data_IF_532935695520
#
_entry.id   IF_532935695520
#
_cell.length_a   1.000
_cell.length_b   1.000
_cell.length_c   1.000
_cell.angle_alpha   90.00
_cell.angle_beta   90.00
_cell.angle_gamma   90.00
#
_symmetry.space_group_name_H-M   'P 1'
#
loop_
_entity.id
_entity.type
_entity.pdbx_description
1 polymer ?
#
# COMPACT_ATOMS: atom_id res chain seq x y z
N UNK A 1 -37.43 3.98 6.13
CA UNK A 1 -36.93 4.67 4.80
C UNK A 1 -35.17 5.84 5.30
N UNK A 2 -34.70 4.78 4.93
CA UNK A 2 -33.06 5.45 4.83
C UNK A 2 -32.38 6.68 5.95
N UNK A 3 -32.02 6.24 7.11
CA UNK A 3 -30.76 6.27 8.01
C UNK A 3 -29.94 5.20 8.12
N UNK A 4 -29.36 4.69 7.38
CA UNK A 4 -28.38 3.23 7.36
C UNK A 4 -27.67 3.55 6.01
N UNK A 5 -27.35 4.18 5.66
CA UNK A 5 -26.52 3.84 4.27
C UNK A 5 -25.07 4.37 4.49
N UNK A 6 -25.04 4.96 5.86
CA UNK A 6 -23.73 5.90 5.46
C UNK A 6 -22.60 4.71 6.56
N UNK A 7 -23.01 3.39 6.69
CA UNK A 7 -22.35 1.98 7.88
C UNK A 7 -22.19 1.09 6.89
N UNK A 8 -22.11 1.53 5.36
CA UNK A 8 -21.91 0.46 4.75
C UNK A 8 -20.64 0.65 2.94
N UNK A 9 -19.63 1.85 4.25
CA UNK A 9 -18.95 1.95 3.47
C UNK A 9 -17.20 1.87 3.60
N UNK A 10 -17.12 0.88 5.08
CA UNK A 10 -15.67 0.84 5.30
C UNK A 10 -14.83 0.32 4.23
N UNK A 11 -14.94 -0.60 3.51
CA UNK A 11 -14.07 -1.14 2.60
C UNK A 11 -13.87 -0.48 1.44
N UNK A 12 -14.79 0.25 0.46
CA UNK A 12 -14.83 0.93 0.00
C UNK A 12 -13.78 2.48 0.12
N UNK A 13 -14.21 2.87 1.38
CA UNK A 13 -13.57 4.04 1.63
C UNK A 13 -12.45 3.83 2.17
N UNK A 14 -11.66 2.79 2.88
CA UNK A 14 -10.08 3.18 2.73
C UNK A 14 -9.39 3.09 1.16
N UNK A 15 -9.99 2.54 0.09
CA UNK A 15 -9.62 3.12 -1.23
C UNK A 15 -10.50 4.67 -1.76
N UNK A 16 -11.12 4.98 -1.49
CA UNK A 16 -12.03 6.05 -1.76
C UNK A 16 -11.37 7.07 -1.02
N UNK A 17 -10.99 7.07 -0.14
CA UNK A 17 -9.96 7.81 0.92
C UNK A 17 -8.84 8.26 0.25
N UNK A 18 -8.15 7.12 -0.17
CA UNK A 18 -6.89 7.41 -0.80
C UNK A 18 -7.57 8.32 -2.41
N UNK A 19 -8.20 8.56 -2.72
CA UNK A 19 -9.01 9.07 -4.12
C UNK A 19 -9.21 10.39 -3.26
N UNK A 20 -9.76 10.16 -2.29
CA UNK A 20 -10.41 11.53 -1.93
C UNK A 20 -9.44 12.76 -1.43
N UNK A 21 -8.32 12.09 -0.94
CA UNK A 21 -7.46 13.17 -0.52
C UNK A 21 -6.82 14.10 -1.53
N UNK A 22 -6.58 13.50 -3.01
CA UNK A 22 -6.03 14.18 -3.84
C UNK A 22 -7.16 14.97 -4.46
N UNK A 23 -8.37 15.12 -4.37
CA UNK A 23 -9.68 15.68 -4.70
C UNK A 23 -9.69 17.06 -3.76
N UNK A 24 -9.20 17.00 -2.48
CA UNK A 24 -9.51 17.96 -1.49
C UNK A 24 -8.30 19.36 -2.07
N UNK A 25 -6.90 18.51 -2.69
CA UNK A 25 -5.96 19.81 -2.91
C UNK A 25 -6.41 20.60 -4.02
N UNK A 26 -6.84 20.28 -5.21
CA UNK A 26 -8.12 20.55 -6.54
C UNK A 26 -8.42 21.53 -6.08
N UNK A 27 -8.25 22.76 -5.14
CA UNK A 27 -9.45 23.76 -5.23
C UNK A 27 -9.74 24.28 -6.65
N UNK A 28 -11.21 24.14 -6.29
CA UNK A 28 -12.00 24.85 -7.47
C UNK A 28 -11.69 26.07 -7.87
N UNK A 29 -11.11 26.43 -9.32
CA UNK A 29 -11.47 27.96 -9.37
C UNK A 29 -12.15 28.08 -10.54
N UNK A 30 -13.39 28.23 -10.02
CA UNK A 30 -14.97 28.74 -10.11
C UNK A 30 -14.47 30.16 -9.98
N UNK A 31 -14.07 31.32 -11.04
CA UNK A 31 -14.31 32.46 -11.09
C UNK A 31 -15.32 32.79 -11.96
N UNK A 32 -16.65 32.77 -12.02
CA UNK A 32 -17.52 33.35 -12.84
C UNK A 32 -16.88 35.02 -12.43
N UNK A 33 -17.00 35.63 -13.41
CA UNK A 33 -16.68 37.04 -13.37
C UNK A 33 -17.38 37.83 -15.05
N UNK A 34 -18.59 38.19 -14.85
CA UNK A 34 -19.39 38.49 -15.67
C UNK A 34 -19.18 40.21 -16.24
N UNK A 35 -18.60 40.31 -17.23
CA UNK A 35 -17.98 41.27 -17.96
C UNK A 35 -18.52 41.74 -19.17
N UNK A 36 -19.24 41.87 -19.71
CA UNK A 36 -19.81 42.74 -20.90
C UNK A 36 -18.92 43.86 -21.49
N UNK A 37 -18.42 44.18 -22.71
CA UNK A 37 -17.65 45.34 -23.11
C UNK A 37 -16.95 44.91 -24.34
N UNK A 38 -17.22 45.20 -25.24
CA UNK A 38 -16.85 45.10 -26.88
C UNK A 38 -15.88 46.03 -26.69
N UNK A 39 -14.78 45.91 -28.41
CA UNK A 39 -13.47 46.99 -28.59
C UNK A 39 -13.15 45.47 -29.76
N UNK A 40 -12.90 46.35 -31.07
CA UNK A 40 -11.68 45.39 -31.44
C UNK A 40 -10.87 46.37 -31.90
N UNK A 41 -9.70 45.21 -32.43
CA UNK A 41 -8.77 46.16 -33.73
C UNK A 41 -7.96 45.10 -33.59
N UNK A 42 -7.65 44.45 -34.92
CA UNK A 42 -6.52 44.11 -35.54
C UNK A 42 -4.84 44.47 -35.18
N UNK A 43 -4.24 43.47 -35.69
CA UNK A 43 -2.80 43.53 -35.90
C UNK A 43 -2.34 43.08 -34.21
N UNK A 44 -0.79 42.39 -34.41
CA UNK A 44 0.07 41.84 -35.82
C UNK A 44 0.88 41.03 -35.47
N UNK A 45 1.19 40.55 -36.52
CA UNK A 45 2.63 39.57 -36.95
C UNK A 45 3.85 40.00 -36.01
N UNK A 46 4.47 38.51 -35.74
CA UNK A 46 5.66 39.02 -35.23
C UNK A 46 6.40 37.07 -34.92
N UNK A 47 6.65 37.00 -36.45
CA UNK A 47 8.03 35.47 -36.29
C UNK A 47 9.06 35.82 -35.34
N UNK A 48 9.26 34.85 -34.64
CA UNK A 48 10.63 34.73 -34.11
C UNK A 48 11.33 33.40 -34.15
N UNK A 49 11.85 32.95 -35.50
CA UNK A 49 12.57 31.81 -35.42
C UNK A 49 14.10 32.19 -34.35
N UNK A 50 14.35 31.15 -33.79
CA UNK A 50 15.89 31.48 -32.95
C UNK A 50 16.29 30.31 -32.89
N UNK A 51 17.58 30.11 -34.26
CA UNK A 51 18.02 29.15 -34.17
C UNK A 51 19.34 29.39 -33.17
N UNK A 52 19.97 28.10 -32.97
CA UNK A 52 21.52 27.69 -32.02
C UNK A 52 21.50 25.96 -31.80
N UNK A 53 22.29 25.45 -32.68
CA UNK A 53 23.38 25.28 -32.86
C UNK A 53 24.41 25.06 -31.74
N UNK A 54 24.88 24.01 -31.39
CA UNK A 54 26.03 23.88 -30.68
C UNK A 54 25.89 22.97 -29.30
N UNK A 55 26.28 21.85 -28.94
CA UNK A 55 27.84 21.50 -29.15
C UNK A 55 27.88 20.30 -29.42
N UNK A 56 28.60 19.23 -29.98
CA UNK A 56 29.49 17.73 -29.97
C UNK A 56 30.17 18.54 -29.03
N UNK A 57 30.70 17.18 -28.35
CA UNK A 57 32.60 17.25 -28.36
C UNK A 57 32.81 16.30 -26.52
N UNK A 58 33.22 15.15 -26.79
CA UNK A 58 34.45 14.75 -25.84
C UNK A 58 33.96 14.07 -24.53
N UNK A 59 34.29 12.96 -24.13
CA UNK A 59 35.25 11.96 -23.68
C UNK A 59 35.03 10.67 -23.87
N UNK A 60 35.31 9.43 -24.55
CA UNK A 60 36.37 8.62 -23.92
C UNK A 60 37.15 8.05 -22.91
N UNK A 61 37.18 7.35 -22.13
CA UNK A 61 37.49 6.77 -20.82
C UNK A 61 37.25 5.06 -20.80
N UNK A 62 37.63 4.37 -21.74
CA UNK A 62 38.52 3.36 -21.66
C UNK A 62 38.45 2.53 -20.71
N UNK A 63 39.29 1.25 -20.96
CA UNK A 63 39.29 0.20 -20.45
C UNK A 63 39.88 0.08 -19.01
N UNK A 64 39.62 -1.10 -18.33
CA UNK A 64 40.16 -2.00 -17.19
C UNK A 64 39.59 -3.27 -16.70
N UNK A 65 39.68 -4.35 -17.45
CA UNK A 65 40.43 -5.48 -16.36
C UNK A 65 39.85 -6.23 -15.59
N UNK A 66 39.81 -7.51 -15.98
CA UNK A 66 39.99 -8.53 -15.01
C UNK A 66 39.84 -8.23 -13.40
N UNK A 67 38.59 -9.71 -13.48
CA UNK A 67 39.38 -10.81 -12.62
C UNK A 67 37.99 -11.42 -12.12
N UNK A 68 38.19 -12.88 -12.53
CA UNK A 68 37.53 -13.85 -12.46
C UNK A 68 38.40 -14.47 -10.89
N UNK A 69 38.13 -14.57 -10.14
CA UNK A 69 38.51 -16.29 -9.19
C UNK A 69 37.59 -17.03 -9.66
N UNK A 70 38.03 -18.17 -9.82
CA UNK A 70 37.40 -20.00 -9.72
C UNK A 70 37.99 -20.33 -8.53
N UNK A 71 36.65 -20.82 -7.56
CA UNK A 71 36.98 -21.66 -5.99
C UNK A 71 36.83 -22.73 -6.69
N UNK A 72 37.49 -23.70 -7.21
CA UNK A 72 36.87 -25.50 -7.15
C UNK A 72 37.64 -25.64 -5.95
N UNK A 73 36.87 -26.68 -5.24
CA UNK A 73 36.83 -27.89 -4.40
C UNK A 73 35.91 -27.82 -3.40
N UNK A 74 35.04 -28.70 -3.56
CA UNK A 74 35.38 -30.47 -2.33
C UNK A 74 34.72 -31.72 -2.76
N UNK A 75 35.24 -32.43 -3.17
CA UNK A 75 34.89 -33.64 -3.87
C UNK A 75 34.71 -35.22 -2.06
N UNK A 76 33.80 -35.57 -1.96
CA UNK A 76 33.54 -37.00 -1.72
C UNK A 76 32.18 -36.69 -0.67
N UNK A 77 31.73 -37.61 -0.22
CA UNK A 77 31.29 -39.30 -0.99
C UNK A 77 30.68 -40.01 -0.32
N UNK A 78 30.59 -41.15 -0.73
CA UNK A 78 29.87 -42.14 -0.34
C UNK A 78 28.16 -42.15 -0.18
N UNK A 79 28.09 -43.00 -0.95
CA UNK A 79 27.69 -44.49 -1.23
C UNK A 79 26.66 -44.99 -0.22
N UNK A 80 25.91 -44.75 0.21
CA UNK A 80 24.86 -47.00 0.72
C UNK A 80 23.47 -46.61 -0.12
N UNK A 81 23.73 -47.95 -1.12
CA UNK A 81 22.20 -48.38 -1.04
C UNK A 81 21.52 -48.83 -0.29
N UNK A 82 19.81 -48.63 -0.06
CA UNK A 82 18.72 -49.19 0.48
C UNK A 82 17.45 -49.93 -0.49
N UNK A 83 17.65 -50.72 -1.48
CA UNK A 83 16.33 -51.51 -1.60
C UNK A 83 15.91 -52.08 -0.63
N UNK A 84 14.46 -51.65 -0.39
CA UNK A 84 13.87 -51.73 0.59
C UNK A 84 12.69 -52.18 -0.41
N UNK A 85 12.48 -53.46 -1.23
CA UNK A 85 11.09 -53.83 -1.32
C UNK A 85 10.11 -54.00 -0.27
N UNK A 86 8.80 -53.46 -0.19
CA UNK A 86 7.46 -53.38 0.69
C UNK A 86 6.88 -53.07 0.23
N UNK A 87 5.73 -54.49 -0.08
CA UNK A 87 4.61 -55.00 -1.06
C UNK A 87 4.00 -54.32 -0.82
N UNK A 88 2.69 -54.62 -1.95
CA UNK A 88 1.46 -53.38 -2.49
C UNK A 88 0.61 -53.59 -0.50
N UNK A 89 -0.03 -52.18 -0.67
CA UNK A 89 -1.33 -52.38 -0.59
C UNK A 89 -2.38 -51.56 -1.04
N UNK A 90 -3.06 -52.20 -2.23
CA UNK A 90 -4.27 -51.63 -2.88
C UNK A 90 -5.16 -51.37 -1.86
N UNK A 91 -5.31 -50.11 -1.25
CA UNK A 91 -6.18 -49.63 -0.12
C UNK A 91 -6.94 -48.81 -1.13
N UNK A 92 -7.87 -48.97 -1.17
CA UNK A 92 -9.23 -48.24 -1.63
C UNK A 92 -8.95 -46.69 -1.39
N UNK A 93 -9.05 -46.07 -2.54
CA UNK A 93 -9.31 -44.83 -2.81
C UNK A 93 -10.89 -44.26 -1.95
N UNK A 94 -10.39 -43.37 -0.69
CA UNK A 94 -11.27 -42.62 0.01
C UNK A 94 -10.86 -41.27 -0.18
N UNK A 95 -11.22 -41.08 -1.19
CA UNK A 95 -11.38 -39.25 -1.48
C UNK A 95 -11.63 -38.58 0.27
N UNK A 96 -11.00 -38.58 1.05
CA UNK A 96 -11.33 -37.75 2.18
C UNK A 96 -11.21 -36.65 1.40
N UNK A 97 -12.47 -35.84 1.00
CA UNK A 97 -12.88 -34.55 1.09
C UNK A 97 -12.59 -34.49 2.59
N UNK A 98 -12.00 -34.80 3.44
CA UNK A 98 -11.51 -34.71 4.72
C UNK A 98 -11.58 -33.26 4.60
N UNK A 99 -13.10 -32.53 4.66
CA UNK A 99 -13.13 -31.45 5.36
C UNK A 99 -12.85 -30.68 6.58
N UNK A 100 -11.38 -30.56 6.84
CA UNK A 100 -10.80 -29.72 7.58
C UNK A 100 -11.52 -28.49 7.59
N UNK A 101 -12.20 -28.15 8.89
CA UNK A 101 -13.41 -27.39 8.87
C UNK A 101 -12.30 -26.14 8.27
N UNK A 102 -13.03 -25.75 7.37
CA UNK A 102 -12.32 -24.46 6.80
C UNK A 102 -12.05 -23.59 7.93
N UNK A 103 -11.16 -23.17 7.95
CA UNK A 103 -10.41 -22.55 9.32
C UNK A 103 -11.06 -21.35 8.82
N UNK A 104 -11.84 -20.89 9.84
CA UNK A 104 -12.97 -19.18 9.87
C UNK A 104 -11.55 -17.86 9.47
N UNK A 105 -11.94 -17.77 7.80
CA UNK A 105 -10.92 -17.10 7.51
C UNK A 105 -11.00 -15.81 7.98
N UNK A 106 -12.21 -15.42 8.33
CA UNK A 106 -12.23 -13.95 9.28
C UNK A 106 -11.67 -13.88 10.30
N UNK A 107 -11.38 -15.32 11.35
CA UNK A 107 -10.48 -15.38 11.72
C UNK A 107 -8.78 -15.32 11.62
N UNK A 108 -8.30 -15.79 10.90
CA UNK A 108 -7.02 -16.22 9.79
C UNK A 108 -6.74 -14.01 9.76
N UNK A 109 -8.35 -13.29 9.01
CA UNK A 109 -8.00 -12.52 8.70
C UNK A 109 -7.37 -10.86 9.88
N UNK A 110 -8.42 -11.26 11.00
CA UNK A 110 -8.66 -11.22 12.33
C UNK A 110 -6.96 -11.21 13.13
N UNK A 111 -6.95 -12.61 13.03
CA UNK A 111 -5.25 -12.28 13.25
C UNK A 111 -3.92 -12.18 12.61
N UNK A 112 -4.27 -11.66 11.60
CA UNK A 112 -3.41 -10.68 10.76
C UNK A 112 -3.74 -9.25 10.98
N UNK A 113 -5.06 -8.60 11.42
CA UNK A 113 -4.65 -7.43 11.93
C UNK A 113 -4.70 -7.12 12.86
N UNK A 114 -4.50 -7.70 14.52
CA UNK A 114 -3.76 -8.37 15.19
C UNK A 114 -2.45 -8.39 15.24
N UNK A 115 -2.22 -8.87 14.18
CA UNK A 115 -0.23 -8.94 14.06
C UNK A 115 0.44 -7.39 13.82
N UNK A 116 -0.88 -6.83 13.04
CA UNK A 116 -0.05 -5.35 12.44
C UNK A 116 -0.13 -4.23 13.71
N UNK A 117 -0.47 -4.64 14.81
CA UNK A 117 -0.28 -3.46 15.78
C UNK A 117 0.77 -3.76 16.90
N UNK A 118 0.90 -4.83 16.89
CA UNK A 118 2.15 -5.62 17.56
C UNK A 118 3.33 -6.02 17.34
N UNK A 119 3.97 -6.19 15.68
CA UNK A 119 4.70 -7.12 14.85
C UNK A 119 5.48 -6.09 14.03
N UNK A 120 6.80 -6.35 14.00
CA UNK A 120 7.78 -5.74 13.24
C UNK A 120 7.58 -5.71 12.04
N UNK A 121 7.73 -5.24 10.91
CA UNK A 121 7.54 -4.97 9.79
C UNK A 121 7.59 -4.21 9.04
N UNK A 122 8.02 -4.26 7.48
CA UNK A 122 8.28 -3.52 6.82
C UNK A 122 7.87 -4.06 5.37
N UNK A 123 6.69 -3.56 4.52
CA UNK A 123 6.07 -3.87 3.24
C UNK A 123 6.12 -3.04 2.45
N UNK A 124 5.87 -2.88 1.05
CA UNK A 124 6.02 -2.06 0.09
C UNK A 124 5.18 -2.76 -1.08
N UNK A 125 4.02 -1.98 -1.34
CA UNK A 125 3.12 -2.15 -1.81
C UNK A 125 2.22 -1.32 -3.65
N UNK A 126 3.06 -1.90 -4.76
CA UNK A 126 2.13 -1.60 -5.54
C UNK A 126 0.89 -1.29 -5.74
N UNK A 127 0.47 -0.55 -5.75
CA UNK A 127 -1.42 0.15 -6.16
C UNK A 127 -1.46 0.45 -7.79
N UNK A 128 -3.00 -0.13 -8.19
CA UNK A 128 -3.16 -0.23 -9.61
C UNK A 128 -4.23 0.18 -9.50
N UNK A 129 -5.28 1.00 -10.39
CA UNK A 129 -6.15 0.96 -10.41
C UNK A 129 -7.00 1.81 -11.31
N UNK A 130 -7.90 2.54 -11.66
CA UNK A 130 -8.47 3.24 -12.54
C UNK A 130 -8.27 5.22 -11.94
N UNK A 131 -6.75 5.78 -12.31
CA UNK A 131 -6.55 6.94 -11.86
C UNK A 131 -5.62 6.96 -10.94
N UNK A 132 -4.93 5.58 -10.20
CA UNK A 132 -4.43 5.24 -9.17
C UNK A 132 -3.12 4.48 -10.22
N UNK A 133 -2.04 4.80 -9.89
CA UNK A 133 -0.72 4.04 -10.10
C UNK A 133 0.47 4.38 -8.96
N UNK A 134 0.87 3.86 -8.10
CA UNK A 134 1.56 4.57 -6.61
C UNK A 134 1.90 3.37 -5.93
N UNK A 135 3.51 3.52 -5.56
CA UNK A 135 3.74 2.54 -3.65
C UNK A 135 2.90 3.08 -2.34
N UNK A 136 2.72 2.27 -2.00
CA UNK A 136 2.50 2.36 -0.98
C UNK A 136 3.33 2.03 0.02
N UNK A 137 3.72 2.14 0.97
CA UNK A 137 4.80 1.85 2.25
C UNK A 137 3.93 1.42 3.65
N UNK A 138 4.13 0.72 4.17
CA UNK A 138 3.98 0.04 5.53
C UNK A 138 4.61 -0.21 6.65
N UNK A 139 5.07 0.42 7.45
CA UNK A 139 6.30 -0.54 8.48
C UNK A 139 6.16 -0.18 9.75
N UNK A 140 5.91 -0.74 10.58
CA UNK A 140 5.88 -0.99 11.86
C UNK A 140 7.18 -1.30 12.80
N UNK A 141 7.96 -0.66 13.80
CA UNK A 141 8.48 -1.30 15.00
C UNK A 141 7.82 -0.61 16.54
N UNK A 142 7.12 -1.67 17.38
CA UNK A 142 6.36 -0.34 17.92
C UNK A 142 6.98 0.00 19.10
N UNK A 143 6.93 1.11 19.65
CA UNK A 143 5.38 2.01 19.39
C UNK A 143 6.06 3.23 17.94
N UNK A 144 6.69 2.49 16.91
CA UNK A 144 6.82 3.51 16.00
C UNK A 144 5.93 3.05 14.94
N UNK A 145 5.49 3.42 13.80
CA UNK A 145 5.17 3.09 12.37
C UNK A 145 5.16 4.36 11.41
N UNK A 146 5.03 3.66 9.73
CA UNK A 146 4.98 4.88 9.17
C UNK A 146 4.07 4.08 7.94
N UNK A 147 3.22 4.65 7.59
CA UNK A 147 2.08 4.87 6.58
C UNK A 147 3.16 5.87 5.66
N UNK A 148 3.45 5.53 4.50
CA UNK A 148 3.90 6.43 3.03
C UNK A 148 2.73 5.75 1.99
N UNK A 149 2.45 6.90 0.85
CA UNK A 149 2.51 6.64 -0.54
C UNK A 149 2.72 8.16 -1.30
N UNK A 150 3.12 7.15 -2.42
CA UNK A 150 4.45 7.87 -3.75
C UNK A 150 3.26 7.49 -4.91
N UNK A 151 3.00 7.89 -5.63
CA UNK A 151 2.52 8.21 -7.04
C UNK A 151 1.49 9.19 -8.14
N UNK A 152 1.36 8.59 -8.53
CA UNK A 152 0.22 9.79 -9.68
C UNK A 152 -1.36 9.38 -9.08
N UNK A 153 -1.93 10.62 -8.79
CA UNK A 153 -3.16 10.55 -8.11
C UNK A 153 -4.17 11.57 -8.83
N UNK A 154 -5.01 11.39 -9.79
CA UNK A 154 -5.76 12.28 -10.33
C UNK A 154 -5.12 13.03 -11.90
N UNK A 155 -3.57 12.46 -11.71
CA UNK A 155 -2.85 13.14 -12.87
C UNK A 155 -1.47 14.01 -12.33
N UNK A 156 -1.71 13.51 -11.23
CA UNK A 156 -0.91 14.82 -10.40
C UNK A 156 -0.08 13.83 -9.64
N UNK A 157 1.71 13.70 -9.38
CA UNK A 157 2.43 13.35 -8.54
C UNK A 157 2.45 14.09 -7.44
N UNK A 158 1.98 12.85 -6.08
CA UNK A 158 2.01 13.11 -5.08
C UNK A 158 3.14 12.48 -3.76
N UNK A 159 3.79 12.86 -3.08
CA UNK A 159 4.08 12.09 -1.50
C UNK A 159 3.10 11.98 -0.41
N UNK A 160 2.94 11.20 0.46
CA UNK A 160 2.13 11.46 1.68
C UNK A 160 2.55 10.44 2.30
N UNK A 161 3.06 11.28 3.88
CA UNK A 161 3.46 10.07 4.87
C UNK A 161 3.08 10.19 6.01
N UNK A 162 2.37 8.79 6.83
CA UNK A 162 2.24 9.77 8.51
C UNK A 162 3.20 8.79 9.03
N UNK A 163 3.95 9.65 10.04
CA UNK A 163 4.90 9.07 10.78
C UNK A 163 4.45 9.49 12.21
N UNK A 164 3.84 7.69 12.43
CA UNK A 164 4.07 7.77 14.16
C UNK A 164 5.23 7.33 14.97
N UNK A 165 5.48 8.48 16.15
CA UNK A 165 6.75 7.65 17.11
C UNK A 165 6.37 7.81 18.04
N UNK A 166 7.40 7.50 19.09
CA UNK A 166 6.93 7.75 20.68
C UNK A 166 6.43 9.10 20.62
N UNK A 167 6.66 9.82 20.46
CA UNK A 167 6.58 11.30 21.04
C UNK A 167 5.42 12.17 20.56
N UNK A 168 5.22 11.81 19.14
CA UNK A 168 4.28 12.67 18.11
C UNK A 168 3.96 11.82 16.77
N UNK A 169 3.03 12.11 16.29
CA UNK A 169 2.65 11.98 14.64
C UNK A 169 2.73 13.02 14.26
N UNK A 170 3.15 12.63 13.06
CA UNK A 170 4.14 13.84 11.83
C UNK A 170 3.08 13.37 10.53
N UNK A 171 2.46 14.34 10.11
CA UNK A 171 1.79 14.07 8.61
C UNK A 171 2.66 14.95 7.77
N UNK A 172 2.80 13.87 6.78
CA UNK A 172 4.33 15.00 5.74
C UNK A 172 3.62 14.93 4.32
N UNK A 173 3.37 15.96 3.66
CA UNK A 173 3.59 16.37 2.67
C UNK A 173 4.80 16.35 1.77
N UNK A 174 5.38 15.64 0.94
CA UNK A 174 6.50 15.46 0.47
C UNK A 174 6.44 15.81 -1.72
N UNK A 175 5.53 16.45 -2.11
CA UNK A 175 5.22 16.70 -3.28
C UNK A 175 5.94 18.17 -3.70
N UNK A 176 7.03 17.88 -4.83
CA UNK A 176 7.84 18.86 -5.01
C UNK A 176 7.43 20.26 -4.77
N UNK A 177 8.57 20.94 -3.92
CA UNK A 177 7.67 22.63 -3.63
C UNK A 177 6.81 22.78 -2.88
N UNK A 178 6.29 21.71 -1.98
CA UNK A 178 5.06 21.54 -1.56
C UNK A 178 5.68 20.89 0.42
N UNK A 179 6.94 21.05 0.30
CA UNK A 179 7.47 19.65 1.06
C UNK A 179 7.42 20.20 3.14
N UNK A 180 6.11 19.56 3.57
CA UNK A 180 6.07 20.16 5.46
C UNK A 180 5.83 19.18 5.68
N UNK A 181 5.94 19.21 7.04
CA UNK A 181 5.16 18.47 8.46
C UNK A 181 4.20 18.97 9.20
N UNK A 182 3.48 18.70 9.37
CA UNK A 182 2.79 19.28 10.79
C UNK A 182 3.04 17.75 11.65
N UNK A 183 3.44 18.29 12.98
CA UNK A 183 3.16 17.71 14.26
C UNK A 183 2.18 17.49 14.85
N UNK A 184 1.73 16.39 15.73
CA UNK A 184 0.86 16.67 16.44
C UNK A 184 1.28 15.99 17.45
N UNK A 185 0.56 16.28 19.03
CA UNK A 185 0.58 15.43 19.88
C UNK A 185 0.10 13.80 19.72
N UNK A 186 0.70 12.87 20.54
CA UNK A 186 0.55 11.55 20.00
C UNK A 186 -0.82 11.17 20.34
N UNK A 187 -1.76 10.20 19.33
CA UNK A 187 -3.16 9.78 19.44
C UNK A 187 -3.85 11.21 19.85
N UNK A 188 -3.64 12.53 19.14
CA UNK A 188 -4.78 13.82 19.02
C UNK A 188 -4.75 13.87 17.65
N UNK A 189 -5.35 12.96 16.88
CA UNK A 189 -5.76 12.61 15.55
C UNK A 189 -7.02 13.97 15.59
N UNK A 190 -7.47 14.43 16.19
CA UNK A 190 -8.73 15.15 16.51
C UNK A 190 -7.98 16.56 15.74
N UNK A 191 -7.01 16.89 15.97
CA UNK A 191 -6.34 18.25 15.72
C UNK A 191 -6.59 18.61 14.34
N UNK A 192 -6.39 17.47 13.60
CA UNK A 192 -6.45 17.37 11.94
C UNK A 192 -7.82 18.04 11.62
N UNK A 193 -7.89 19.32 10.70
CA UNK A 193 -9.22 19.55 10.11
C UNK A 193 -10.33 18.84 9.03
N UNK A 194 -9.14 17.35 8.68
CA UNK A 194 -9.79 16.62 7.98
C UNK A 194 -9.91 15.32 8.81
N UNK A 195 -11.13 14.33 8.78
CA UNK A 195 -11.27 13.14 8.98
C UNK A 195 -10.16 12.19 8.73
N UNK A 196 -9.21 11.97 9.25
CA UNK A 196 -7.90 11.07 9.03
C UNK A 196 -8.90 9.66 8.78
N UNK A 197 -8.27 8.86 7.80
CA UNK A 197 -9.10 7.59 7.73
C UNK A 197 -9.07 7.13 8.91
N UNK A 198 -9.81 5.75 8.87
CA UNK A 198 -9.46 4.94 10.33
C UNK A 198 -8.96 3.82 9.47
N UNK A 199 -8.33 3.82 8.04
CA UNK A 199 -7.27 3.41 7.53
C UNK A 199 -5.66 3.38 8.40
N UNK A 200 -5.80 4.16 9.27
CA UNK A 200 -4.63 4.36 9.92
C UNK A 200 -4.40 3.23 10.84
N UNK A 201 -5.55 3.13 11.87
CA UNK A 201 -5.69 1.75 12.33
C UNK A 201 -6.05 0.41 11.58
N UNK A 202 -4.81 -0.74 10.84
CA UNK A 202 -4.88 -1.47 10.30
C UNK A 202 -5.94 -2.62 11.19
N UNK A 203 -6.20 -3.13 12.99
CA UNK A 203 -6.97 -3.38 13.22
C UNK A 203 -8.76 -2.65 13.39
N UNK A 204 -8.59 -1.17 13.72
CA UNK A 204 -10.05 -0.81 12.90
C UNK A 204 -10.81 -0.46 11.40
N UNK A 205 -9.51 -1.17 10.96
CA UNK A 205 -10.23 -1.11 9.16
C UNK A 205 -10.44 -2.38 8.55
N UNK A 206 -9.73 -3.29 9.79
CA UNK A 206 -10.13 -4.66 9.10
C UNK A 206 -11.38 -5.00 9.86
N UNK A 207 -11.53 -4.66 10.66
CA UNK A 207 -12.31 -5.20 12.22
C UNK A 207 -13.85 -4.74 11.82
N UNK A 208 -14.02 -3.44 11.26
CA UNK A 208 -14.91 -3.06 10.83
C UNK A 208 -15.31 -3.64 9.62
N UNK A 209 -14.72 -3.95 9.10
CA UNK A 209 -15.36 -5.37 7.75
C UNK A 209 -15.36 -6.39 7.96
N UNK A 210 -14.14 -7.01 9.22
CA UNK A 210 -14.55 -8.22 9.70
C UNK A 210 -15.25 -8.74 10.35
N UNK A 211 -16.50 -7.28 11.16
CA UNK A 211 -17.21 -7.18 12.00
C UNK A 211 -18.70 -7.10 11.65
N UNK A 212 -18.30 -6.94 10.34
CA UNK A 212 -19.92 -6.93 9.26
C UNK A 212 -21.07 -8.01 9.55
N UNK A 213 -21.91 -8.15 9.91
CA UNK A 213 -23.06 -9.26 9.47
C UNK A 213 -23.36 -9.94 8.40
N UNK A 214 -23.12 -11.33 8.14
CA UNK A 214 -22.80 -11.92 6.74
C UNK A 214 -21.64 -12.38 6.14
N UNK A 215 -20.87 -11.48 6.54
CA UNK A 215 -18.74 -11.38 6.00
C UNK A 215 -18.24 -12.82 6.12
N UNK A 216 -17.91 -13.54 5.22
CA UNK A 216 -17.64 -15.01 5.21
C UNK A 216 -15.76 -14.51 4.70
N UNK A 217 -15.46 -15.35 4.40
CA UNK A 217 -13.77 -15.49 3.95
C UNK A 217 -13.46 -16.92 3.34
N UNK A 218 -13.64 -17.25 2.30
CA UNK A 218 -13.33 -18.82 1.43
C UNK A 218 -11.86 -18.69 1.57
N UNK A 219 -11.27 -19.92 1.70
CA UNK A 219 -10.21 -20.08 1.10
C UNK A 219 -9.84 -20.07 -0.44
N UNK A 220 -9.00 -19.60 -1.35
CA UNK A 220 -9.02 -19.51 -2.61
C UNK A 220 -7.75 -20.46 -3.22
N UNK A 221 -6.76 -20.38 -2.05
CA UNK A 221 -5.52 -20.94 -2.52
C UNK A 221 -4.43 -20.70 -1.69
N UNK A 222 -3.16 -20.44 -2.78
CA UNK A 222 -1.53 -20.16 -1.53
C UNK A 222 -0.81 -19.49 -3.01
N UNK A 223 -0.10 -18.42 -2.30
CA UNK A 223 0.53 -17.63 -3.62
C UNK A 223 1.83 -17.32 -2.71
N UNK A 224 3.15 -17.03 -4.07
CA UNK A 224 4.46 -16.43 -3.37
C UNK A 224 4.42 -15.19 -3.66
N UNK A 225 4.54 -14.45 -2.62
CA UNK A 225 4.48 -12.92 -2.83
C UNK A 225 5.34 -12.12 -2.19
N UNK A 226 6.30 -11.50 -3.09
CA UNK A 226 7.52 -11.24 -2.27
C UNK A 226 8.49 -11.73 -1.84
N UNK A 227 8.27 -13.00 -2.16
CA UNK A 227 8.90 -14.44 -1.13
C UNK A 227 8.77 -14.43 -0.12
N UNK A 228 7.34 -14.59 -0.10
CA UNK A 228 6.61 -14.81 1.33
C UNK A 228 5.41 -15.49 0.74
N UNK A 229 5.68 -16.70 1.61
CA UNK A 229 4.24 -18.02 1.01
C UNK A 229 3.04 -17.15 2.03
N UNK A 230 1.82 -17.13 1.02
CA UNK A 230 0.78 -15.95 1.11
C UNK A 230 -0.22 -17.55 1.32
N UNK A 231 -1.17 -17.30 1.79
CA UNK A 231 -2.69 -17.91 1.72
C UNK A 231 -3.74 -17.08 1.61
N UNK A 232 -4.65 -17.33 0.48
CA UNK A 232 -5.47 -16.41 -0.01
C UNK A 232 -7.10 -16.69 0.25
N UNK A 233 -7.92 -15.71 0.49
CA UNK A 233 -9.40 -15.81 0.80
C UNK A 233 -9.81 -14.74 -0.13
N UNK A 234 -10.66 -15.47 -0.28
CA UNK A 234 -12.12 -14.67 -0.93
C UNK A 234 -13.03 -14.19 0.01
N UNK A 235 -12.78 -13.18 0.39
CA UNK A 235 -13.76 -12.51 1.27
C UNK A 235 -15.04 -12.04 0.57
N UNK A 236 -16.38 -12.02 1.24
CA UNK A 236 -17.61 -11.95 0.78
C UNK A 236 -18.29 -11.00 1.91
N UNK A 237 -19.27 -10.18 1.55
CA UNK A 237 -20.35 -9.33 2.53
C UNK A 237 -21.59 -9.84 1.73
N UNK A 238 -22.63 -9.52 2.81
CA UNK A 238 -24.18 -9.35 2.29
C UNK A 238 -24.39 -8.16 1.46
N UNK A 239 -24.02 -7.69 1.32
CA UNK A 239 -24.00 -6.41 0.32
C UNK A 239 -23.40 -7.16 -1.15
N UNK A 240 -22.44 -7.84 -1.40
CA UNK A 240 -22.52 -8.45 -2.77
C UNK A 240 -21.00 -8.15 -2.91
N UNK A 241 -20.50 -7.03 -2.32
CA UNK A 241 -18.71 -6.84 -1.90
C UNK A 241 -18.22 -7.93 -2.37
N UNK A 242 -17.09 -8.30 -2.95
CA UNK A 242 -16.26 -9.39 -2.69
C UNK A 242 -14.79 -8.70 -3.10
N UNK A 243 -13.78 -9.42 -2.28
CA UNK A 243 -12.33 -9.29 -2.71
C UNK A 243 -11.62 -10.53 -2.55
N UNK A 244 -10.34 -10.44 -3.17
CA UNK A 244 -9.51 -11.48 -2.59
C UNK A 244 -8.24 -10.97 -2.08
N UNK A 245 -7.98 -11.38 -0.33
CA UNK A 245 -6.99 -11.00 0.39
C UNK A 245 -5.84 -12.21 0.62
N UNK A 246 -4.47 -12.09 0.09
CA UNK A 246 -3.71 -12.97 0.70
C UNK A 246 -2.55 -12.55 1.68
N UNK A 247 -2.85 -13.28 2.75
CA UNK A 247 -1.68 -13.10 4.09
C UNK A 247 -0.66 -13.89 4.22
N UNK A 248 0.49 -13.67 4.69
CA UNK A 248 1.45 -14.58 4.87
C UNK A 248 2.62 -13.89 5.98
N UNK A 249 2.88 -14.64 7.14
CA UNK A 249 4.05 -14.14 7.62
C UNK A 249 3.35 -13.12 8.66
N UNK A 250 1.95 -13.24 9.09
CA UNK A 250 1.45 -12.05 9.47
C UNK A 250 1.02 -10.51 8.93
N UNK A 251 1.01 -10.78 8.01
CA UNK A 251 1.28 -9.47 6.99
C UNK A 251 0.24 -9.69 6.01
N UNK A 252 -0.66 -8.65 5.63
CA UNK A 252 -1.15 -8.47 4.64
C UNK A 252 -0.19 -8.18 2.91
N UNK A 253 -0.20 -9.38 1.77
CA UNK A 253 0.44 -9.26 0.94
C UNK A 253 -0.41 -9.09 -0.84
N UNK A 254 -1.59 -9.15 -0.46
CA UNK A 254 -2.55 -8.83 -1.65
C UNK A 254 -3.82 -8.71 -1.18
N UNK A 255 -4.25 -7.66 -1.80
CA UNK A 255 -5.37 -7.17 -1.96
C UNK A 255 -6.00 -7.18 -3.32
N UNK A 256 -7.35 -7.59 -3.75
CA UNK A 256 -7.75 -6.93 -5.04
C UNK A 256 -9.45 -7.05 -4.25
N UNK A 257 -9.87 -5.62 -4.90
CA UNK A 257 -11.18 -5.37 -4.29
C UNK A 257 -11.78 -4.43 -5.86
N UNK A 258 -13.21 -5.10 -6.10
CA UNK A 258 -13.94 -4.12 -7.02
C UNK A 258 -14.71 -3.34 -6.23
N UNK A 259 -14.87 -1.53 -6.17
CA UNK A 259 -15.60 -0.73 -6.27
C UNK A 259 -15.99 -0.16 -7.57
N UNK A 260 -17.40 0.25 -7.38
CA UNK A 260 -18.29 0.81 -8.34
C UNK A 260 -17.74 0.28 -9.89
N UNK A 261 -17.78 -1.24 -9.93
CA UNK A 261 -16.93 -1.71 -11.05
C UNK A 261 -16.11 -1.94 -11.90
N UNK A 262 -14.94 -1.17 -10.93
CA UNK A 262 -13.59 -0.88 -11.44
C UNK A 262 -12.77 -1.54 -9.96
N UNK A 263 -11.55 -2.51 -10.60
CA UNK A 263 -10.81 -3.17 -9.81
C UNK A 263 -9.56 -2.25 -9.36
N UNK A 264 -9.46 -2.67 -8.06
CA UNK A 264 -8.30 -1.97 -7.52
C UNK A 264 -7.24 -3.22 -6.94
N UNK A 265 -5.90 -2.77 -7.34
CA UNK A 265 -5.09 -4.05 -6.77
C UNK A 265 -4.02 -3.12 -5.81
N UNK A 266 -3.79 -4.36 -4.59
CA UNK A 266 -2.35 -4.17 -4.20
C UNK A 266 -2.07 -4.83 -3.82
N UNK A 267 -0.16 -5.15 -4.58
CA UNK A 267 0.06 -6.11 -4.49
C UNK A 267 1.68 -6.07 -3.57
N UNK A 268 2.28 -6.35 -2.60
CA UNK A 268 3.31 -6.92 -2.24
C UNK A 268 4.39 -6.81 -3.01
N UNK A 269 5.51 -5.21 -3.18
CA UNK A 269 6.79 -6.08 -4.30
C UNK A 269 8.30 -6.18 -2.92
N UNK A 270 7.99 -5.64 -2.04
CA UNK A 270 8.68 -5.85 -0.85
C UNK A 270 8.09 -6.15 0.12
N UNK A 271 8.59 -7.42 0.91
CA UNK A 271 8.18 -7.61 2.41
C UNK A 271 9.14 -7.88 3.07
N UNK A 272 9.34 -7.51 4.40
CA UNK A 272 10.40 -8.24 5.38
C UNK A 272 9.46 -8.12 6.79
N UNK A 273 9.32 -9.21 7.38
CA UNK A 273 8.67 -9.90 8.22
C UNK A 273 9.54 -9.77 9.45
N UNK A 274 10.07 -9.37 10.80
CA UNK A 274 10.77 -9.44 11.88
C UNK A 274 12.27 -9.11 11.01
N UNK A 275 12.52 -8.21 10.45
CA UNK A 275 13.83 -7.96 10.38
C UNK A 275 14.86 -7.17 11.33
N UNK A 276 14.22 -7.67 12.97
CA UNK A 276 14.89 -6.74 13.62
C UNK A 276 14.35 -5.39 13.84
N UNK A 277 15.75 -4.35 14.25
CA UNK A 277 14.52 -2.85 14.53
C UNK A 277 14.87 -2.57 13.19
N UNK A 278 13.27 -1.57 12.71
CA UNK A 278 13.70 -0.51 11.62
C UNK A 278 13.58 0.82 11.80
N UNK A 279 14.76 1.78 11.75
CA UNK A 279 14.59 3.06 11.53
C UNK A 279 13.50 3.93 10.80
N UNK A 280 12.35 4.09 11.52
CA UNK A 280 11.20 5.12 11.10
C UNK A 280 11.72 6.33 11.31
N UNK A 281 12.42 7.36 10.12
CA UNK A 281 12.69 8.50 10.62
C UNK A 281 11.13 9.52 9.87
N UNK A 282 11.03 10.61 10.86
CA UNK A 282 10.62 11.67 10.16
C UNK A 282 11.18 12.40 9.06
N UNK A 283 11.14 12.48 7.83
CA UNK A 283 11.70 13.66 6.53
C UNK A 283 12.21 14.42 7.32
N UNK A 284 13.51 14.97 6.74
CA UNK A 284 13.48 15.93 6.53
C UNK A 284 13.03 17.41 6.04
N UNK A 285 11.96 17.49 6.41
CA UNK A 285 10.83 18.92 5.94
C UNK A 285 10.67 19.92 6.87
N UNK A 286 10.37 21.09 6.43
CA UNK A 286 10.09 21.95 7.45
C UNK A 286 9.10 21.50 8.78
N UNK A 287 8.61 21.52 10.14
CA UNK A 287 7.63 21.31 10.71
C UNK A 287 6.92 22.22 11.12
N UNK A 288 5.47 21.87 11.12
CA UNK A 288 4.95 23.19 11.83
C UNK A 288 4.36 22.29 13.23
N UNK A 289 4.47 22.69 14.39
CA UNK A 289 4.00 22.69 15.27
C UNK A 289 2.68 22.56 15.97
N UNK A 290 1.62 21.90 16.20
CA UNK A 290 0.19 22.11 16.48
C UNK A 290 0.31 21.12 17.69
N UNK A 291 0.82 21.19 18.11
CA UNK A 291 0.22 19.71 19.36
C UNK A 291 0.34 20.32 20.58
N UNK A 292 0.06 21.71 20.25
CA UNK A 292 -0.72 22.84 21.08
C UNK A 292 -2.21 23.10 21.55
N UNK A 293 -3.13 22.66 19.82
CA UNK A 293 -4.02 23.19 19.18
C UNK A 293 -4.90 21.77 19.76
N UNK A 294 -6.12 22.08 20.22
CA UNK A 294 -6.75 21.02 20.54
C UNK A 294 -7.52 20.26 22.65
N UNK A 295 -6.27 21.25 23.40
CA UNK A 295 -6.78 21.34 24.61
C UNK A 295 -7.81 21.32 25.20
#
# INVERSE_FOLDING_TARGET
>A
MTKNAWRWLGLPVMLLMVLALAAACGGDDDGDNGGNGGGGNSGDSSDSEGQGSGNSDNADSDDDDSDSPDADGDDGGSDDGGDDDDDGDAGSGGNSDGGTNSEDGVAVLRQTADAFDSGTFHVVYQMTGTGVNGQFTFASDPPNSLLGMEGTFEGEDGTFMIVNTEEATYFCDGTPGQEQCLKLSKGNLNAIPFELPTALNADDALGDVLDEPGVSATPTGRRTIAGIDAECYRVKSDAGESGEFCVGSGVMLYMETEIDGETYKMEAVEAETDPGKITIAVPDYPVTDLSGFGN
#
